data_IF_523275914467
#
_entry.id   IF_523275914467
#
_cell.length_a   1.000
_cell.length_b   1.000
_cell.length_c   1.000
_cell.angle_alpha   90.00
_cell.angle_beta   90.00
_cell.angle_gamma   90.00
#
_symmetry.space_group_name_H-M   'P 1'
#
loop_
_entity.id
_entity.type
_entity.pdbx_description
1 polymer ?
#
# COMPACT_ATOMS: atom_id res chain seq x y z
N UNK A 1 -20.76 -0.52 9.47
CA UNK A 1 -21.05 -1.22 9.03
C UNK A 1 -19.71 -2.41 9.67
N UNK A 2 -20.32 -3.67 9.64
CA UNK A 2 -18.99 -4.94 9.44
C UNK A 2 -18.78 -5.00 8.45
N UNK A 3 -16.97 -4.86 8.47
CA UNK A 3 -15.92 -5.80 7.79
C UNK A 3 -15.52 -7.03 7.98
N UNK A 4 -16.32 -8.38 6.75
CA UNK A 4 -15.77 -9.68 6.66
C UNK A 4 -13.82 -9.46 6.30
N UNK A 5 -13.03 -10.11 7.41
CA UNK A 5 -11.80 -10.37 6.69
C UNK A 5 -11.28 -11.13 6.18
N UNK A 6 -10.92 -10.99 4.88
CA UNK A 6 -10.33 -12.13 3.57
C UNK A 6 -8.72 -12.22 3.13
N UNK A 7 -8.16 -13.10 3.43
CA UNK A 7 -7.11 -13.11 2.73
C UNK A 7 -6.48 -12.67 1.37
N UNK A 8 -5.59 -11.70 1.03
CA UNK A 8 -5.19 -12.33 -0.41
C UNK A 8 -3.60 -12.41 -0.38
N UNK A 9 -4.05 -13.42 -1.45
CA UNK A 9 -2.35 -14.23 -1.66
C UNK A 9 -1.84 -13.43 -2.86
N UNK A 10 -0.28 -13.25 -2.96
CA UNK A 10 0.42 -12.58 -4.12
C UNK A 10 0.10 -13.55 -5.08
N UNK A 11 0.32 -12.72 -6.66
CA UNK A 11 0.63 -13.49 -7.43
C UNK A 11 1.96 -13.47 -8.10
N UNK A 12 2.27 -14.17 -9.52
CA UNK A 12 3.22 -13.63 -10.32
C UNK A 12 3.31 -12.42 -10.78
N UNK A 13 2.08 -11.69 -10.65
CA UNK A 13 1.53 -10.62 -12.00
C UNK A 13 1.70 -9.67 -11.33
N UNK A 14 2.05 -8.28 -11.87
CA UNK A 14 2.31 -6.84 -11.53
C UNK A 14 1.13 -5.88 -12.67
N UNK A 15 0.93 -5.17 -11.99
CA UNK A 15 0.76 -3.76 -13.34
C UNK A 15 1.80 -3.10 -13.03
N UNK A 16 2.56 -2.96 -14.28
CA UNK A 16 3.82 -2.05 -14.60
C UNK A 16 3.40 -0.86 -15.05
N UNK A 17 3.90 0.40 -14.24
CA UNK A 17 3.56 1.47 -14.51
C UNK A 17 4.60 2.22 -15.12
N UNK A 18 5.01 3.44 -15.90
CA UNK A 18 6.13 4.45 -16.10
C UNK A 18 5.49 5.63 -15.19
N UNK A 19 6.61 5.77 -14.89
CA UNK A 19 7.16 7.21 -13.84
C UNK A 19 7.79 8.19 -13.74
N UNK A 20 7.85 9.33 -13.80
CA UNK A 20 9.08 10.17 -14.04
C UNK A 20 8.20 10.76 -12.91
N UNK A 21 9.82 11.44 -11.91
CA UNK A 21 9.59 12.71 -11.06
C UNK A 21 10.82 13.20 -10.58
N UNK A 22 10.94 14.20 -9.64
CA UNK A 22 12.29 14.73 -9.36
C UNK A 22 11.91 15.05 -7.61
N UNK A 23 12.68 14.90 -6.99
CA UNK A 23 12.83 15.24 -5.72
C UNK A 23 12.53 16.61 -5.13
N UNK A 24 12.33 16.96 -4.51
CA UNK A 24 12.25 18.32 -3.83
C UNK A 24 13.47 19.06 -3.41
N UNK A 25 14.50 18.62 -3.21
CA UNK A 25 15.72 19.38 -3.91
C UNK A 25 16.57 19.50 -4.71
N UNK A 26 16.03 19.25 -6.16
CA UNK A 26 15.79 19.74 -7.39
C UNK A 26 15.04 20.38 -8.19
N UNK A 27 13.54 20.00 -7.87
CA UNK A 27 12.18 20.05 -8.62
C UNK A 27 11.89 21.71 -7.37
N UNK A 28 12.23 21.50 -6.22
CA UNK A 28 11.11 22.47 -5.59
C UNK A 28 10.00 21.46 -4.97
N UNK A 29 9.07 21.47 -4.20
CA UNK A 29 7.96 21.30 -3.67
C UNK A 29 6.44 21.65 -4.76
N UNK A 30 5.80 20.06 -4.79
CA UNK A 30 4.60 20.45 -5.90
C UNK A 30 3.71 20.87 -5.57
N UNK A 31 3.14 21.86 -5.79
CA UNK A 31 1.61 22.52 -5.38
C UNK A 31 0.80 21.14 -5.21
N UNK A 32 0.54 20.34 -5.72
CA UNK A 32 -0.52 18.84 -5.93
C UNK A 32 -0.29 18.03 -5.20
N UNK A 33 0.90 17.85 -4.81
CA UNK A 33 1.50 16.52 -3.94
C UNK A 33 1.06 17.25 -2.18
N UNK A 34 0.30 16.21 -1.65
CA UNK A 34 0.46 16.44 0.08
C UNK A 34 1.59 16.65 0.97
N UNK A 35 2.14 16.78 1.73
CA UNK A 35 3.15 16.76 2.39
C UNK A 35 4.35 17.47 1.74
N UNK A 36 4.41 17.91 1.16
CA UNK A 36 5.67 18.53 0.73
C UNK A 36 6.99 18.11 -0.36
N UNK A 37 6.05 17.09 -1.16
CA UNK A 37 6.81 15.79 -1.94
C UNK A 37 7.29 17.25 -3.41
N UNK A 38 7.99 16.33 -3.99
CA UNK A 38 8.65 16.84 -5.46
C UNK A 38 7.24 16.15 -6.93
N UNK A 39 7.37 16.92 -7.94
CA UNK A 39 6.67 16.65 -9.17
C UNK A 39 6.63 15.19 -9.45
N UNK A 40 6.20 14.60 -9.83
CA UNK A 40 5.57 13.14 -10.79
C UNK A 40 4.27 13.28 -11.39
N UNK A 41 5.14 12.37 -12.14
CA UNK A 41 3.70 12.08 -13.35
C UNK A 41 4.41 10.30 -13.66
N UNK A 42 3.15 9.97 -13.91
CA UNK A 42 2.80 8.25 -13.81
C UNK A 42 1.69 7.74 -15.06
N UNK A 43 1.80 6.77 -15.81
CA UNK A 43 0.77 6.12 -16.40
C UNK A 43 0.80 4.40 -16.27
N UNK A 44 -0.29 4.07 -16.34
CA UNK A 44 -0.18 2.53 -16.39
C UNK A 44 0.13 2.10 -17.96
N UNK A 45 1.12 0.82 -18.01
CA UNK A 45 1.90 0.11 -19.68
C UNK A 45 1.01 -0.90 -19.19
N UNK A 46 1.41 -1.80 -18.50
CA UNK A 46 1.12 -3.22 -19.29
C UNK A 46 1.00 -3.90 -17.40
N UNK A 47 0.47 -5.58 -18.10
CA UNK A 47 0.75 -6.61 -16.84
C UNK A 47 2.21 -7.01 -16.95
N UNK A 48 2.51 -7.21 -16.24
CA UNK A 48 3.91 -8.01 -16.28
C UNK A 48 4.27 -9.05 -15.11
N UNK A 49 5.55 -9.95 -15.50
CA UNK A 49 6.07 -10.42 -14.14
C UNK A 49 6.42 -9.92 -12.74
N UNK A 50 5.75 -9.80 -11.90
CA UNK A 50 7.17 -9.22 -10.49
C UNK A 50 8.46 -9.65 -10.49
N UNK A 51 9.12 -8.81 -11.04
CA UNK A 51 10.40 -9.04 -10.76
C UNK A 51 10.68 -8.82 -9.05
N UNK A 52 11.64 -9.59 -8.54
CA UNK A 52 11.93 -9.61 -6.95
C UNK A 52 13.56 -10.17 -6.97
N UNK A 53 13.96 -9.44 -5.55
CA UNK A 53 15.55 -9.22 -5.38
C UNK A 53 15.41 -10.95 -4.85
N UNK A 54 16.83 -11.69 -4.70
CA UNK A 54 17.36 -12.91 -3.82
C UNK A 54 16.08 -13.13 -2.24
N UNK A 55 16.11 -11.85 -1.75
CA UNK A 55 15.63 -11.43 -0.68
C UNK A 55 14.15 -11.32 -0.75
N UNK A 56 13.66 -11.77 -1.94
CA UNK A 56 11.62 -11.17 -1.94
C UNK A 56 11.17 -9.90 -1.64
N UNK A 57 12.18 -8.73 -2.07
CA UNK A 57 11.68 -7.33 -1.86
C UNK A 57 11.42 -7.24 -3.68
N UNK A 58 11.15 -6.16 -4.11
CA UNK A 58 10.51 -5.94 -5.24
C UNK A 58 12.18 -5.12 -6.04
N UNK A 59 12.43 -5.81 -7.21
CA UNK A 59 13.51 -5.13 -7.58
C UNK A 59 12.91 -4.55 -8.95
N UNK A 60 14.21 -3.40 -9.22
CA UNK A 60 13.82 -2.85 -10.00
C UNK A 60 13.90 -3.23 -11.83
N UNK A 61 12.41 -3.14 -12.28
CA UNK A 61 12.06 -3.30 -13.71
C UNK A 61 13.08 -2.11 -14.63
N UNK A 62 14.17 -3.04 -15.88
CA UNK A 62 15.03 -2.38 -16.51
C UNK A 62 13.97 -1.25 -17.18
N UNK A 63 14.94 -0.42 -17.37
CA UNK A 63 14.28 0.78 -18.21
C UNK A 63 14.60 0.89 -19.43
N UNK A 64 13.73 1.26 -20.81
CA UNK A 64 13.65 1.77 -22.08
C UNK A 64 13.77 3.48 -22.04
N UNK A 65 14.74 4.33 -21.78
CA UNK A 65 14.53 5.60 -22.01
C UNK A 65 13.90 5.87 -23.32
N UNK A 66 13.94 5.25 -24.36
CA UNK A 66 13.72 5.80 -25.78
C UNK A 66 12.19 5.28 -25.74
N UNK A 67 11.63 4.25 -25.15
CA UNK A 67 10.19 4.33 -25.05
C UNK A 67 9.10 5.66 -25.38
N UNK A 68 8.36 5.65 -26.50
CA UNK A 68 7.81 7.10 -26.74
C UNK A 68 6.61 7.29 -25.50
N UNK A 69 5.86 6.16 -24.84
CA UNK A 69 5.08 5.89 -23.77
C UNK A 69 5.20 7.73 -22.47
N UNK A 70 7.24 7.93 -22.54
CA UNK A 70 7.45 8.72 -21.60
C UNK A 70 7.48 10.15 -21.73
N UNK A 71 6.87 10.28 -23.23
CA UNK A 71 6.04 11.91 -23.96
C UNK A 71 5.07 12.25 -23.06
N UNK A 72 4.02 11.20 -22.78
CA UNK A 72 3.18 10.97 -22.03
C UNK A 72 2.85 11.46 -20.69
N UNK A 73 3.96 11.24 -20.04
CA UNK A 73 4.32 12.25 -18.73
C UNK A 73 5.39 12.64 -18.36
N UNK A 74 5.64 13.25 -19.78
CA UNK A 74 7.09 14.32 -19.65
C UNK A 74 6.48 15.85 -18.54
N UNK A 75 5.62 15.84 -18.19
CA UNK A 75 4.92 17.17 -17.59
C UNK A 75 4.54 16.33 -16.15
N UNK A 76 4.76 17.32 -14.86
CA UNK A 76 3.40 16.52 -13.93
C UNK A 76 2.20 17.32 -14.16
N UNK A 77 1.23 17.08 -13.16
CA UNK A 77 0.14 18.08 -13.54
C UNK A 77 0.09 19.38 -13.17
N UNK A 78 1.53 19.82 -12.52
CA UNK A 78 1.31 21.36 -11.83
C UNK A 78 1.89 22.16 -12.64
N UNK A 79 2.35 21.30 -14.27
CA UNK A 79 3.04 22.15 -15.36
C UNK A 79 4.64 22.17 -14.85
N UNK A 80 5.48 21.36 -14.16
CA UNK A 80 6.63 21.13 -14.20
C UNK A 80 6.84 19.90 -15.46
N UNK A 81 7.51 20.33 -16.07
CA UNK A 81 8.75 19.60 -17.06
C UNK A 81 9.66 18.89 -16.82
N UNK A 82 9.83 17.83 -16.87
CA UNK A 82 10.88 16.74 -16.02
C UNK A 82 11.95 17.14 -17.33
N UNK A 83 13.03 17.49 -16.48
CA UNK A 83 14.30 17.46 -17.03
C UNK A 83 15.11 16.00 -17.62
N UNK A 84 16.76 15.89 -17.87
CA UNK A 84 16.51 14.81 -18.83
C UNK A 84 16.97 13.78 -17.52
N UNK A 85 17.71 14.60 -16.93
CA UNK A 85 18.38 13.92 -15.20
C UNK A 85 17.68 13.63 -14.08
N UNK A 86 16.46 14.15 -14.46
CA UNK A 86 14.78 13.55 -13.06
C UNK A 86 14.58 12.36 -13.33
N UNK A 87 14.65 11.64 -12.28
CA UNK A 87 14.40 10.39 -12.36
C UNK A 87 13.58 9.57 -12.93
N UNK A 88 13.81 8.47 -13.52
CA UNK A 88 13.09 7.73 -14.24
C UNK A 88 12.65 5.76 -13.15
N UNK A 89 11.48 5.31 -13.45
CA UNK A 89 10.78 4.18 -12.81
C UNK A 89 10.26 3.63 -13.67
N UNK A 90 10.15 2.13 -13.40
CA UNK A 90 9.23 1.53 -13.61
C UNK A 90 8.29 0.64 -12.49
N UNK A 91 7.83 1.05 -11.48
CA UNK A 91 6.99 1.02 -10.31
C UNK A 91 6.00 -0.43 -10.79
N UNK A 92 6.15 -1.45 -10.02
CA UNK A 92 5.05 -2.94 -9.66
C UNK A 92 4.30 -2.42 -8.68
N UNK A 93 2.74 -2.58 -9.18
CA UNK A 93 2.20 -3.01 -7.98
C UNK A 93 1.57 -4.57 -8.42
N UNK A 94 2.31 -5.71 -7.34
CA UNK A 94 1.94 -6.74 -7.85
C UNK A 94 0.41 -6.48 -7.57
N UNK A 95 -0.39 -7.98 -8.07
CA UNK A 95 -1.41 -8.24 -8.04
C UNK A 95 -1.70 -9.56 -6.85
N UNK A 96 -2.72 -9.38 -6.13
CA UNK A 96 -2.92 -10.59 -5.38
C UNK A 96 -4.23 -11.16 -5.84
N UNK A 97 -4.54 -12.22 -5.17
CA UNK A 97 -5.95 -13.30 -5.21
C UNK A 97 -6.55 -13.06 -3.89
N UNK A 98 -7.88 -13.12 -4.16
CA UNK A 98 -8.59 -14.04 -3.11
C UNK A 98 -8.48 -15.62 -2.92
N UNK A 99 -9.40 -15.93 -2.30
CA UNK A 99 -10.05 -17.21 -2.63
C UNK A 99 -10.54 -17.73 -3.58
N UNK A 100 -11.64 -17.00 -4.18
CA UNK A 100 -12.20 -17.22 -5.39
C UNK A 100 -11.26 -16.43 -6.48
N UNK A 101 -10.39 -15.79 -6.39
CA UNK A 101 -9.40 -15.64 -7.89
C UNK A 101 -9.58 -14.29 -8.23
N UNK A 102 -10.80 -13.31 -7.25
CA UNK A 102 -10.45 -12.07 -7.36
C UNK A 102 -9.05 -11.14 -7.34
N UNK A 103 -9.06 -10.33 -8.45
CA UNK A 103 -7.97 -9.75 -8.71
C UNK A 103 -8.04 -8.33 -7.85
N UNK A 104 -6.80 -7.90 -6.85
CA UNK A 104 -6.40 -6.78 -6.31
C UNK A 104 -5.21 -6.52 -6.44
N UNK A 105 -5.19 -4.94 -5.99
CA UNK A 105 -3.39 -4.82 -5.80
C UNK A 105 -3.57 -3.78 -3.82
N UNK A 106 -2.65 -4.35 -3.13
CA UNK A 106 -2.39 -3.13 -2.28
C UNK A 106 -2.09 -1.77 -2.12
N UNK A 107 -1.75 -1.31 -3.49
CA UNK A 107 -1.21 0.31 -3.69
C UNK A 107 -2.63 1.21 -3.34
N UNK A 108 -2.53 1.95 -2.22
CA UNK A 108 -4.40 2.91 -2.15
C UNK A 108 -4.50 3.19 -3.26
N UNK A 109 -5.12 3.68 -4.03
CA UNK A 109 -5.21 4.79 -4.97
C UNK A 109 -6.01 4.08 -6.35
N UNK A 110 -5.32 2.49 -6.40
CA UNK A 110 -5.10 1.79 -7.93
C UNK A 110 -6.51 1.12 -8.27
N UNK A 111 -7.34 2.67 -8.20
CA UNK A 111 -8.39 2.60 -9.21
C UNK A 111 -8.95 1.26 -8.82
N UNK A 112 -9.48 0.09 -10.10
CA UNK A 112 -10.83 -1.01 -9.98
C UNK A 112 -10.23 -2.16 -9.51
N UNK A 113 -8.98 -1.89 -8.92
CA UNK A 113 -7.94 -3.33 -8.44
C UNK A 113 -7.51 -2.50 -6.88
N UNK A 114 -8.11 -1.82 -6.34
CA UNK A 114 -7.53 -1.37 -5.20
C UNK A 114 -8.51 -2.47 -3.97
N UNK A 115 -7.80 -2.62 -2.76
CA UNK A 115 -8.23 -3.61 -2.04
C UNK A 115 -9.36 -3.32 -1.32
N UNK A 116 -9.89 -3.88 -0.74
CA UNK A 116 -11.14 -3.46 -0.52
C UNK A 116 -11.15 -3.10 1.26
N UNK A 117 -12.11 -2.69 2.20
CA UNK A 117 -11.96 -2.89 3.69
C UNK A 117 -11.76 -4.49 3.75
N UNK A 118 -10.85 -4.47 5.02
CA UNK A 118 -11.32 -6.38 5.30
C UNK A 118 -10.36 -7.01 4.44
N UNK A 119 -9.44 -6.50 3.38
CA UNK A 119 -8.65 -7.12 2.52
C UNK A 119 -7.30 -7.38 3.21
N UNK A 120 -6.94 -8.84 3.74
CA UNK A 120 -5.50 -8.83 4.69
C UNK A 120 -4.60 -9.17 3.56
N UNK A 121 -3.66 -9.39 3.75
CA UNK A 121 -2.14 -9.24 3.11
C UNK A 121 -0.88 -10.28 4.22
N UNK A 122 0.44 -11.01 3.93
CA UNK A 122 1.24 -10.81 5.04
C UNK A 122 2.02 -9.65 4.08
N UNK A 123 2.65 -8.96 4.72
CA UNK A 123 3.66 -7.81 4.67
C UNK A 123 5.16 -8.17 5.18
N UNK A 124 5.71 -9.42 4.48
CA UNK A 124 6.93 -9.56 4.98
C UNK A 124 8.33 -8.67 4.95
N UNK A 125 7.96 -7.50 4.29
CA UNK A 125 9.04 -6.37 4.67
C UNK A 125 8.64 -5.40 6.29
N UNK A 126 7.68 -5.52 6.77
CA UNK A 126 7.34 -5.34 7.92
C UNK A 126 7.84 -5.90 8.81
N UNK A 127 8.39 -7.13 8.38
CA UNK A 127 9.15 -8.58 9.54
C UNK A 127 10.49 -8.61 9.46
N UNK A 128 11.48 -7.60 8.68
CA UNK A 128 12.92 -7.90 8.25
C UNK A 128 13.64 -7.24 9.65
N UNK A 129 14.34 -7.32 9.22
CA UNK A 129 15.80 -6.82 9.96
C UNK A 129 15.70 -4.94 10.57
N UNK A 130 15.04 -4.44 9.53
CA UNK A 130 14.92 -2.62 9.27
C UNK A 130 13.83 -2.54 10.62
N UNK A 131 12.67 -3.32 10.15
CA UNK A 131 11.25 -3.69 11.14
C UNK A 131 10.74 -4.54 11.47
N UNK A 132 11.21 -5.62 12.81
CA UNK A 132 10.78 -6.75 13.19
C UNK A 132 9.48 -7.22 14.07
N UNK A 133 8.46 -6.66 12.89
CA UNK A 133 7.06 -6.41 13.23
C UNK A 133 5.90 -7.66 13.34
N UNK A 134 6.93 -8.61 13.72
CA UNK A 134 6.44 -10.34 14.04
C UNK A 134 5.42 -10.39 14.67
N UNK A 135 4.59 -10.70 14.77
CA UNK A 135 3.76 -11.54 15.45
C UNK A 135 4.33 -12.70 15.84
N UNK A 136 3.00 -13.26 17.16
CA UNK A 136 3.31 -14.64 17.46
C UNK A 136 3.79 -15.72 16.67
N UNK A 137 3.30 -15.77 15.26
CA UNK A 137 3.58 -17.07 14.08
C UNK A 137 4.59 -16.84 13.58
N UNK A 138 5.45 -15.61 13.22
CA UNK A 138 6.53 -15.22 13.07
C UNK A 138 6.84 -14.14 11.86
N UNK A 139 5.02 -13.82 11.74
CA UNK A 139 4.70 -12.87 10.38
C UNK A 139 3.93 -11.91 10.36
N UNK A 140 3.68 -10.88 9.75
CA UNK A 140 3.76 -9.73 9.70
C UNK A 140 2.16 -9.45 8.74
N UNK A 141 1.42 -8.85 9.14
CA UNK A 141 0.08 -8.78 8.69
C UNK A 141 -0.37 -7.60 8.69
N UNK A 142 -0.95 -6.62 7.29
CA UNK A 142 -1.66 -5.63 6.70
C UNK A 142 -3.13 -5.95 6.86
N UNK A 143 -4.16 -4.90 7.29
CA UNK A 143 -5.42 -5.23 6.07
C UNK A 143 -5.74 -3.35 6.32
N UNK A 144 -6.70 -3.45 5.24
CA UNK A 144 -7.32 -2.28 4.64
C UNK A 144 -8.12 -2.25 5.60
N UNK A 145 -8.02 -0.32 5.88
CA UNK A 145 -9.21 0.12 6.93
C UNK A 145 -10.35 0.50 5.88
N UNK A 146 -11.56 0.69 6.68
CA UNK A 146 -12.53 1.29 6.00
C UNK A 146 -12.28 2.50 5.49
N UNK A 147 -11.71 3.40 6.35
CA UNK A 147 -10.46 5.00 5.88
C UNK A 147 -9.93 4.84 4.45
N UNK A 148 -9.76 3.66 3.83
CA UNK A 148 -8.79 2.93 2.80
C UNK A 148 -7.40 3.05 3.65
N UNK A 149 -7.07 3.21 4.47
CA UNK A 149 -5.55 3.59 4.92
C UNK A 149 -5.68 2.40 5.37
N UNK A 150 -4.06 1.70 5.29
CA UNK A 150 -3.64 -0.03 5.33
C UNK A 150 -2.91 0.33 7.15
N UNK A 151 -3.23 -0.42 7.90
CA UNK A 151 -2.77 -0.37 9.10
C UNK A 151 -2.16 -2.03 9.27
N UNK A 152 -0.85 -1.79 10.19
CA UNK A 152 -0.05 -2.79 10.35
C UNK A 152 -0.68 -3.43 11.74
N UNK A 153 -0.71 -4.63 11.66
CA UNK A 153 -1.44 -5.20 12.94
C UNK A 153 -0.90 -6.09 13.65
N UNK A 154 0.46 -6.00 13.46
CA UNK A 154 1.57 -6.32 14.21
C UNK A 154 2.50 -5.12 14.55
N UNK A 155 2.66 -4.08 13.95
CA UNK A 155 3.53 -3.21 14.08
C UNK A 155 3.34 -2.45 15.79
N UNK A 156 4.10 -1.36 16.13
CA UNK A 156 3.86 -0.03 16.84
C UNK A 156 2.99 1.12 16.78
N UNK A 157 2.28 0.59 18.13
CA UNK A 157 1.26 1.60 18.77
C UNK A 157 1.73 2.61 19.38
N UNK A 158 1.32 3.77 18.92
CA UNK A 158 1.41 4.97 19.27
C UNK A 158 0.49 5.45 20.51
N UNK A 159 0.05 4.30 21.13
CA UNK A 159 -0.79 5.00 22.53
C UNK A 159 -0.19 3.42 23.80
N UNK A 160 0.87 2.64 23.49
CA UNK A 160 0.75 1.45 24.12
C UNK A 160 2.61 0.63 23.70
N UNK A 161 2.37 -0.55 24.06
CA UNK A 161 3.41 -1.43 23.90
C UNK A 161 3.31 -2.21 22.67
N UNK A 162 2.24 -1.68 21.93
CA UNK A 162 1.83 -2.31 20.75
C UNK A 162 0.80 -3.00 20.32
N UNK A 163 -0.08 -3.85 19.50
CA UNK A 163 -0.87 -4.73 19.25
C UNK A 163 -0.84 -6.05 19.52
N UNK A 164 -2.01 -6.77 20.72
CA UNK A 164 -1.47 -8.30 20.52
C UNK A 164 -2.44 -8.95 19.79
N UNK A 165 -1.87 -9.63 19.08
CA UNK A 165 -2.54 -10.22 17.83
C UNK A 165 -3.31 -12.25 18.18
N UNK A 166 -4.41 -12.63 18.56
CA UNK A 166 -4.24 -13.93 18.46
C UNK A 166 -5.35 -14.44 17.55
N UNK A 167 -5.41 -15.47 17.22
CA UNK A 167 -6.13 -16.67 16.28
C UNK A 167 -4.98 -16.79 15.09
N UNK A 168 -5.94 -17.16 13.99
CA UNK A 168 -5.11 -17.53 12.62
C UNK A 168 -5.73 -17.22 11.19
N UNK A 169 -5.13 -16.14 10.20
CA UNK A 169 -5.38 -16.12 9.08
C UNK A 169 -6.65 -16.85 8.31
N UNK A 170 -7.84 -16.13 8.37
CA UNK A 170 -7.79 -14.66 8.47
C UNK A 170 -8.81 -14.16 9.74
N UNK A 171 -9.16 -15.15 10.27
CA UNK A 171 -10.03 -15.07 11.94
C UNK A 171 -8.93 -14.51 12.67
N UNK A 172 -8.37 -12.92 12.71
CA UNK A 172 -7.59 -12.60 13.59
C UNK A 172 -8.21 -11.61 14.62
N UNK A 173 -7.79 -11.78 16.24
CA UNK A 173 -8.65 -10.97 17.02
C UNK A 173 -7.31 -10.01 17.09
N UNK A 174 -7.16 -8.66 17.55
CA UNK A 174 -6.55 -7.96 17.96
C UNK A 174 -7.37 -6.80 19.10
N UNK A 175 -5.92 -6.65 19.50
CA UNK A 175 -6.13 -5.80 21.10
C UNK A 175 -4.87 -4.80 21.35
N UNK A 176 -5.15 -3.99 22.01
CA UNK A 176 -6.29 -3.04 21.78
C UNK A 176 -7.20 -2.81 20.75
N UNK A 177 -8.18 -1.44 20.86
CA UNK A 177 -8.78 -0.86 19.30
C UNK A 177 -7.71 -0.49 18.57
N UNK A 178 -8.02 -0.40 17.38
CA UNK A 178 -7.56 0.36 16.20
C UNK A 178 -7.65 1.77 15.98
N UNK A 179 -6.79 2.49 16.17
CA UNK A 179 -6.82 4.20 15.99
C UNK A 179 -6.38 4.71 14.79
N UNK A 180 -6.70 4.87 13.77
CA UNK A 180 -6.33 5.84 12.82
C UNK A 180 -7.03 7.16 12.20
N UNK A 181 -6.32 7.21 11.52
CA UNK A 181 -6.75 9.58 11.32
C UNK A 181 -8.42 9.21 11.17
N UNK A 182 -8.57 8.38 10.22
CA UNK A 182 -9.89 8.15 9.97
C UNK A 182 -10.80 7.64 10.17
N UNK A 183 -10.30 5.96 11.25
CA UNK A 183 -10.63 5.05 11.93
C UNK A 183 -10.60 4.64 13.00
N UNK A 184 -11.81 4.24 13.65
CA UNK A 184 -11.28 3.56 15.24
C UNK A 184 -12.38 2.43 15.47
N UNK A 185 -11.55 1.49 15.93
CA UNK A 185 -12.44 -0.03 15.46
C UNK A 185 -12.21 -0.75 16.27
N UNK A 186 -12.63 -2.07 16.69
CA UNK A 186 -11.64 -3.06 16.50
C UNK A 186 -11.81 -4.63 14.91
N UNK A 187 -10.56 -5.53 15.33
CA UNK A 187 -10.57 -6.82 14.45
C UNK A 187 -10.92 -7.68 15.80
N UNK A 188 -12.03 -8.32 15.41
CA UNK A 188 -12.35 -9.40 16.47
C UNK A 188 -12.96 -10.96 15.23
N UNK A 189 -12.00 -11.87 15.51
CA UNK A 189 -12.75 -13.29 14.76
C UNK A 189 -12.62 -12.89 13.55
N UNK A 190 -11.83 -12.00 12.92
CA UNK A 190 -11.51 -11.41 11.23
C UNK A 190 -12.71 -10.93 10.83
N UNK A 191 -13.86 -10.15 11.58
CA UNK A 191 -14.48 -9.21 11.49
C UNK A 191 -13.98 -7.90 12.25
N UNK A 192 -13.85 -6.41 11.45
CA UNK A 192 -13.75 -5.29 11.17
C UNK A 192 -14.73 -4.57 11.56
N UNK A 193 -14.93 -4.20 12.73
CA UNK A 193 -16.37 -3.33 13.22
C UNK A 193 -15.71 -2.15 13.84
N UNK A 194 -16.78 -1.12 13.33
CA UNK A 194 -16.60 0.20 14.44
C UNK A 194 -16.86 0.45 15.84
N UNK A 195 -16.04 0.92 16.54
CA UNK A 195 -16.18 0.70 18.03
C UNK A 195 -17.34 1.31 18.78
N UNK A 196 -18.17 1.57 17.98
CA UNK A 196 -19.69 2.13 18.22
C UNK A 196 -19.69 3.56 18.59
N UNK A 197 -20.58 4.44 18.94
CA UNK A 197 -21.55 4.94 17.63
C UNK A 197 -21.60 6.43 17.56
N UNK A 198 -21.54 6.80 16.73
CA UNK A 198 -21.84 8.52 15.84
C UNK A 198 -20.69 9.28 15.83
N UNK A 199 -19.70 8.73 16.18
CA UNK A 199 -18.20 9.80 15.96
C UNK A 199 -17.87 9.63 14.60
N UNK A 200 -18.74 10.56 13.37
CA UNK A 200 -17.56 11.23 12.30
C UNK A 200 -16.70 11.43 12.67
N UNK A 201 -15.34 10.62 12.06
CA UNK A 201 -14.09 11.06 11.92
C UNK A 201 -14.27 12.64 10.46
N UNK A 202 -13.78 13.52 10.79
CA UNK A 202 -14.45 14.55 9.81
C UNK A 202 -13.09 14.75 9.09
N UNK A 203 -13.54 14.69 7.51
CA UNK A 203 -12.54 14.77 6.34
C UNK A 203 -11.89 16.00 6.98
N UNK A 204 -10.59 16.29 7.02
CA UNK A 204 -10.19 17.81 6.91
C UNK A 204 -9.88 17.79 5.95
#
# INVERSE_FOLDING_TARGET
>A
MPWTCFLLTPTTTAQQRMRRYSFVAVGGVCPHTTEGMGHHAEIAIADGPVCLMPDGTLDEVPIDRSDPRWQQIAQCACGYRFAHDDAWQIPQDPYYVDLIGSKYTVRPGAGPFAAPAGALWEAPWSGDARDPWNGPDGKSYMVRLPDGTDWNMDGPSTSGPGWRRTGAVPHFTVQPSILSRGYHGWLTDGILTDDLEGRTYGST
#
